data_IF_628411628766
#
_entry.id   IF_628411628766
#
_cell.length_a   1.000
_cell.length_b   1.000
_cell.length_c   1.000
_cell.angle_alpha   90.00
_cell.angle_beta   90.00
_cell.angle_gamma   90.00
#
_symmetry.space_group_name_H-M   'P 1'
#
loop_
_entity.id
_entity.type
_entity.pdbx_description
1 polymer ?
#
# COMPACT_ATOMS: atom_id res chain seq x y z
N UNK A 1 17.36 20.09 28.40
CA UNK A 1 16.89 20.27 27.09
C UNK A 1 17.73 19.90 26.22
N UNK A 2 18.10 18.94 25.67
CA UNK A 2 18.55 18.40 24.68
C UNK A 2 17.94 18.75 23.36
N UNK A 3 18.30 19.70 22.41
CA UNK A 3 18.13 19.83 21.25
C UNK A 3 17.96 18.06 20.69
N UNK A 4 16.91 17.56 20.18
CA UNK A 4 16.77 16.74 19.20
C UNK A 4 17.28 17.21 17.84
N UNK A 5 18.18 17.03 17.18
CA UNK A 5 18.53 16.58 16.10
C UNK A 5 17.35 15.75 15.16
N UNK A 6 16.57 16.70 15.11
CA UNK A 6 15.78 16.29 13.51
C UNK A 6 16.41 15.90 12.60
N UNK A 7 16.26 14.32 12.79
CA UNK A 7 16.96 13.45 11.67
C UNK A 7 16.19 13.55 10.53
N UNK A 8 16.61 14.32 9.72
CA UNK A 8 16.30 14.83 8.40
C UNK A 8 15.71 13.73 7.47
N UNK A 9 14.42 13.54 7.54
CA UNK A 9 14.32 11.77 6.57
C UNK A 9 15.00 12.10 5.25
N UNK A 10 15.88 10.85 5.10
CA UNK A 10 16.87 10.93 4.16
C UNK A 10 16.24 11.10 2.39
N UNK A 11 16.34 12.33 1.60
CA UNK A 11 15.78 12.25 0.68
C UNK A 11 14.26 12.88 0.82
N UNK A 12 13.88 13.38 1.86
CA UNK A 12 12.27 13.89 1.76
C UNK A 12 12.73 15.58 1.82
N UNK A 13 11.62 16.25 0.91
CA UNK A 13 11.39 17.76 1.10
C UNK A 13 9.96 17.76 1.09
N UNK A 14 9.76 18.91 1.45
CA UNK A 14 8.55 19.34 2.38
C UNK A 14 8.04 20.30 0.96
N UNK A 15 8.75 20.12 -0.31
CA UNK A 15 7.85 21.05 -1.37
C UNK A 15 8.17 19.89 -2.64
N UNK A 16 7.96 20.11 -3.77
CA UNK A 16 7.79 19.11 -5.11
C UNK A 16 9.04 19.49 -5.82
N UNK A 17 10.43 19.08 -5.69
CA UNK A 17 11.22 19.63 -6.63
C UNK A 17 11.09 18.47 -8.06
N UNK A 18 10.57 18.11 -8.17
CA UNK A 18 9.81 17.42 -9.67
C UNK A 18 8.52 18.14 -9.94
N UNK A 19 8.45 18.57 -11.06
CA UNK A 19 6.91 19.50 -11.30
C UNK A 19 6.26 18.39 -11.52
N UNK A 20 6.42 17.38 -12.56
CA UNK A 20 6.07 16.32 -13.61
C UNK A 20 6.64 15.07 -14.17
N UNK A 21 6.25 14.14 -14.29
CA UNK A 21 6.40 12.58 -14.22
C UNK A 21 5.72 12.47 -15.44
N UNK A 22 6.42 11.94 -16.88
CA UNK A 22 6.96 11.12 -17.87
C UNK A 22 6.47 9.91 -17.87
N UNK A 23 5.43 8.86 -17.97
CA UNK A 23 5.26 7.34 -17.58
C UNK A 23 4.67 6.94 -19.25
N UNK A 24 5.51 6.45 -20.21
CA UNK A 24 5.16 6.38 -21.18
C UNK A 24 3.93 7.73 -22.11
N UNK A 25 3.34 7.44 -22.53
CA UNK A 25 2.54 8.75 -23.18
C UNK A 25 1.39 9.36 -22.28
N UNK A 26 1.88 9.23 -20.83
CA UNK A 26 1.11 9.83 -19.86
C UNK A 26 2.16 10.63 -18.90
N UNK A 27 1.49 11.77 -18.34
CA UNK A 27 1.82 12.71 -18.01
C UNK A 27 1.16 13.45 -16.78
N UNK A 28 1.91 13.60 -15.73
CA UNK A 28 0.71 13.67 -14.30
C UNK A 28 1.77 14.62 -13.36
N UNK A 29 1.14 15.39 -12.39
CA UNK A 29 1.83 15.91 -11.16
C UNK A 29 2.27 15.19 -10.39
N UNK A 30 3.62 15.43 -9.65
CA UNK A 30 3.97 14.84 -8.32
C UNK A 30 3.56 15.54 -7.34
N UNK A 31 3.44 14.53 -6.10
CA UNK A 31 2.66 14.67 -4.85
C UNK A 31 3.83 15.31 -4.21
N UNK A 32 4.55 14.78 -3.33
CA UNK A 32 5.72 14.66 -2.83
C UNK A 32 7.26 14.64 -3.69
N UNK A 33 8.05 15.50 -2.64
CA UNK A 33 9.41 15.66 -3.28
C UNK A 33 10.34 14.42 -3.19
N UNK A 34 11.40 14.44 -3.99
CA UNK A 34 11.92 13.52 -3.55
C UNK A 34 13.89 14.26 -4.10
N UNK A 35 14.29 14.52 -3.17
CA UNK A 35 16.05 14.75 -3.44
C UNK A 35 16.63 13.55 -3.40
N UNK A 36 16.43 12.44 -3.57
CA UNK A 36 17.32 11.43 -3.42
C UNK A 36 18.22 11.09 -4.73
N UNK A 37 17.32 11.44 -5.88
CA UNK A 37 17.68 11.42 -6.88
C UNK A 37 18.76 12.39 -7.68
N UNK A 38 19.09 13.43 -6.73
CA UNK A 38 20.01 14.50 -7.16
C UNK A 38 21.00 14.79 -6.20
N UNK A 39 21.74 15.28 -7.06
CA UNK A 39 22.51 15.82 -6.42
C UNK A 39 22.78 17.07 -5.98
N UNK A 40 22.94 16.86 -4.27
CA UNK A 40 22.88 18.37 -3.27
C UNK A 40 23.53 19.73 -4.27
N UNK A 41 24.23 19.71 -4.28
CA UNK A 41 25.38 20.58 -5.19
C UNK A 41 24.70 21.09 -6.47
N UNK A 42 24.29 20.69 -7.04
CA UNK A 42 23.39 20.88 -8.39
C UNK A 42 22.16 20.10 -8.44
N UNK A 43 21.18 20.87 -7.83
CA UNK A 43 19.52 20.32 -8.02
C UNK A 43 18.79 20.05 -9.41
N UNK A 44 19.18 20.06 -10.18
CA UNK A 44 19.27 19.91 -11.35
C UNK A 44 19.54 18.51 -12.28
N UNK A 45 20.90 17.70 -11.60
CA UNK A 45 21.77 16.85 -12.31
C UNK A 45 21.18 15.58 -11.71
N UNK A 46 20.78 14.55 -11.99
CA UNK A 46 20.57 13.39 -11.67
C UNK A 46 21.62 12.57 -11.17
N UNK A 47 21.94 12.18 -9.95
CA UNK A 47 22.92 11.83 -9.38
C UNK A 47 23.81 10.54 -9.94
N UNK A 48 23.08 9.58 -11.08
CA UNK A 48 23.86 8.56 -11.96
C UNK A 48 24.41 9.58 -13.28
N UNK A 49 24.17 10.41 -13.51
CA UNK A 49 25.33 11.03 -14.45
C UNK A 49 26.00 11.79 -14.11
N UNK A 50 26.56 11.97 -12.77
CA UNK A 50 28.18 11.96 -12.42
C UNK A 50 29.16 10.66 -12.56
N UNK A 51 28.47 9.63 -12.23
CA UNK A 51 29.03 8.46 -12.28
C UNK A 51 29.08 8.09 -13.74
N UNK A 52 28.44 8.42 -14.59
CA UNK A 52 28.93 8.27 -16.12
C UNK A 52 30.03 9.28 -16.55
N UNK A 53 29.71 10.25 -16.36
CA UNK A 53 30.46 11.48 -16.69
C UNK A 53 32.04 11.74 -16.37
N UNK A 54 32.02 11.23 -14.91
CA UNK A 54 33.53 10.96 -14.01
C UNK A 54 33.99 12.48 -13.82
N UNK A 55 32.99 13.63 -13.85
CA UNK A 55 33.39 14.87 -13.40
C UNK A 55 32.98 15.02 -12.12
N UNK A 56 33.66 16.02 -11.77
CA UNK A 56 33.37 16.47 -10.15
C UNK A 56 32.20 17.64 -9.78
N UNK A 57 31.35 17.50 -9.08
CA UNK A 57 30.26 18.38 -9.28
C UNK A 57 31.13 19.89 -8.79
N UNK A 58 30.36 20.90 -9.87
CA UNK A 58 30.44 21.99 -10.01
C UNK A 58 29.86 22.49 -8.62
N UNK A 59 30.12 23.21 -7.63
CA UNK A 59 30.17 23.73 -6.34
C UNK A 59 28.91 25.33 -6.61
N UNK A 60 27.99 24.93 -6.73
CA UNK A 60 27.11 26.48 -7.02
C UNK A 60 26.16 26.65 -5.69
N UNK A 61 26.39 26.53 -4.27
CA UNK A 61 25.75 26.44 -3.34
C UNK A 61 24.44 27.97 -3.06
N UNK A 62 24.90 29.11 -3.91
CA UNK A 62 24.36 29.95 -4.30
C UNK A 62 22.31 29.11 -4.55
N UNK A 63 22.65 28.68 -5.41
CA UNK A 63 21.19 28.37 -6.73
C UNK A 63 20.69 27.53 -5.63
N UNK A 64 21.05 26.20 -5.09
CA UNK A 64 20.66 25.47 -4.49
C UNK A 64 19.46 25.96 -3.21
N UNK A 65 20.35 27.06 -2.63
CA UNK A 65 20.02 27.68 -1.48
C UNK A 65 18.93 28.49 -2.09
N UNK A 66 18.26 29.73 -2.96
CA UNK A 66 17.68 30.23 -3.84
C UNK A 66 16.45 29.19 -4.17
N UNK A 67 16.89 28.39 -4.70
CA UNK A 67 15.57 26.93 -4.97
C UNK A 67 15.31 26.41 -3.71
N UNK A 68 15.57 26.36 -2.77
CA UNK A 68 14.80 25.98 -1.59
C UNK A 68 14.61 27.04 -0.91
N UNK A 69 14.65 27.81 -0.68
CA UNK A 69 14.31 29.05 0.10
C UNK A 69 12.96 29.51 -0.85
N UNK A 70 13.08 29.88 -2.18
CA UNK A 70 11.51 29.79 -2.85
C UNK A 70 10.73 28.84 -3.43
N UNK A 71 11.19 27.39 -2.42
CA UNK A 71 10.28 26.34 -2.99
C UNK A 71 10.32 25.42 -4.25
N UNK A 72 11.35 25.81 -5.52
CA UNK A 72 10.75 26.21 -6.58
C UNK A 72 11.51 24.62 -7.11
N UNK A 73 10.51 23.95 -7.91
CA UNK A 73 10.97 22.72 -8.60
C UNK A 73 12.28 23.03 -9.68
N UNK A 74 13.30 21.96 -8.91
CA UNK A 74 14.24 21.62 -9.81
C UNK A 74 14.39 21.67 -11.03
N UNK A 75 13.39 20.31 -11.35
CA UNK A 75 13.14 19.86 -13.13
C UNK A 75 11.66 20.01 -13.06
N UNK A 76 11.45 20.09 -14.37
CA UNK A 76 9.67 20.54 -14.85
C UNK A 76 9.26 19.20 -15.09
N UNK A 77 10.19 18.21 -15.88
CA UNK A 77 10.00 17.02 -16.29
C UNK A 77 10.80 15.66 -15.96
N UNK A 78 10.73 14.76 -15.22
CA UNK A 78 11.34 13.61 -15.03
C UNK A 78 10.57 12.67 -15.83
N UNK A 79 11.41 11.54 -16.84
CA UNK A 79 11.17 10.44 -17.79
C UNK A 79 11.17 9.10 -16.96
N UNK A 80 10.30 8.54 -16.77
CA UNK A 80 10.32 7.08 -16.57
C UNK A 80 10.24 6.39 -17.80
N UNK A 81 10.92 5.15 -17.86
CA UNK A 81 10.30 3.92 -18.64
C UNK A 81 9.25 3.21 -18.38
N UNK A 82 8.36 2.94 -18.95
CA UNK A 82 6.82 2.31 -18.62
C UNK A 82 7.10 0.88 -18.12
N UNK A 83 8.39 0.30 -18.98
CA UNK A 83 8.47 -1.47 -18.40
C UNK A 83 9.58 -1.22 -17.16
N UNK A 84 10.53 -0.86 -16.96
CA UNK A 84 11.24 -1.04 -16.07
C UNK A 84 11.70 0.53 -15.01
N UNK A 85 10.95 1.29 -15.27
CA UNK A 85 11.30 2.45 -14.24
C UNK A 85 12.34 2.95 -14.69
N UNK A 86 13.66 2.70 -15.11
CA UNK A 86 14.38 3.34 -15.33
C UNK A 86 14.62 4.77 -15.77
N UNK A 87 15.04 6.16 -15.17
CA UNK A 87 14.20 7.48 -15.67
C UNK A 87 16.06 8.33 -15.93
N UNK A 88 15.62 9.46 -16.44
CA UNK A 88 16.17 10.37 -17.09
C UNK A 88 15.49 11.82 -17.58
N UNK A 89 16.18 12.80 -17.11
CA UNK A 89 15.66 14.27 -17.92
C UNK A 89 15.43 14.33 -19.40
N UNK A 90 16.19 13.39 -20.10
CA UNK A 90 16.05 13.61 -21.29
C UNK A 90 15.28 12.93 -22.01
N UNK A 91 14.39 13.21 -22.87
CA UNK A 91 13.75 12.81 -23.88
C UNK A 91 13.66 11.66 -24.20
N UNK A 92 15.00 12.32 -25.78
CA UNK A 92 15.32 11.37 -26.34
C UNK A 92 16.27 9.79 -25.82
N UNK A 93 17.28 10.34 -24.81
CA UNK A 93 17.57 9.12 -23.99
C UNK A 93 16.57 8.14 -23.93
N UNK A 94 15.23 8.07 -23.09
CA UNK A 94 14.20 7.61 -22.94
C UNK A 94 13.58 7.05 -23.93
N UNK A 95 13.40 7.37 -24.95
CA UNK A 95 12.93 7.28 -26.55
C UNK A 95 13.55 5.86 -26.59
N UNK A 96 14.78 6.51 -26.92
CA UNK A 96 16.28 5.13 -27.09
C UNK A 96 16.30 3.83 -26.60
N UNK A 97 16.07 4.42 -24.90
CA UNK A 97 15.76 3.37 -23.77
C UNK A 97 15.19 2.33 -23.88
N UNK A 98 13.77 2.57 -24.44
CA UNK A 98 12.58 1.83 -24.70
C UNK A 98 12.39 1.41 -25.68
N UNK A 99 13.08 1.45 -26.81
CA UNK A 99 13.32 0.73 -27.65
C UNK A 99 14.21 -0.39 -27.52
N UNK A 100 15.19 -1.00 -26.93
CA UNK A 100 15.89 -2.30 -26.05
C UNK A 100 15.44 -2.49 -24.66
N UNK A 101 14.68 -1.99 -24.05
CA UNK A 101 14.51 -2.09 -23.01
C UNK A 101 13.69 -3.80 -22.67
N UNK A 102 14.88 -4.37 -22.02
CA UNK A 102 14.48 -6.01 -22.03
C UNK A 102 13.15 -6.13 -21.01
N UNK A 103 12.71 -5.52 -20.27
CA UNK A 103 11.68 -5.70 -19.56
C UNK A 103 10.32 -5.52 -20.10
N UNK A 104 10.17 -4.76 -21.52
CA UNK A 104 9.10 -5.10 -22.54
C UNK A 104 8.58 -6.48 -23.35
N UNK A 105 9.54 -7.62 -22.61
CA UNK A 105 9.37 -9.25 -23.26
C UNK A 105 9.45 -10.00 -22.22
N UNK A 106 10.33 -9.50 -21.63
CA UNK A 106 11.17 -10.40 -19.94
C UNK A 106 10.60 -9.72 -18.80
N UNK A 107 9.14 -9.75 -18.71
CA UNK A 107 8.94 -9.35 -17.37
C UNK A 107 9.37 -10.04 -15.81
N UNK A 108 9.34 -9.22 -14.75
CA UNK A 108 10.92 -9.34 -14.00
C UNK A 108 9.71 -10.55 -12.77
N UNK A 109 10.59 -11.48 -12.35
CA UNK A 109 9.43 -12.20 -10.85
C UNK A 109 8.76 -13.30 -11.62
N UNK A 110 8.44 -13.64 -10.62
CA UNK A 110 7.28 -15.15 -11.08
C UNK A 110 5.99 -15.14 -10.86
N UNK A 111 5.04 -15.06 -11.88
CA UNK A 111 3.45 -14.69 -11.72
C UNK A 111 3.53 -15.71 -10.59
N UNK A 112 2.27 -15.10 -9.71
CA UNK A 112 1.79 -15.45 -8.32
C UNK A 112 0.15 -15.88 -8.23
N UNK A 113 -0.52 -14.89 -9.62
CA UNK A 113 -1.56 -15.09 -9.89
C UNK A 113 -1.73 -14.14 -11.17
N UNK A 114 -2.89 -15.09 -11.97
CA UNK A 114 -3.49 -14.30 -13.20
C UNK A 114 -4.67 -14.92 -13.68
N UNK A 115 -5.39 -14.05 -13.83
CA UNK A 115 -6.87 -13.89 -14.50
C UNK A 115 -6.77 -12.91 -15.94
N UNK A 116 -8.46 -12.57 -16.29
CA UNK A 116 -8.28 -12.32 -17.33
C UNK A 116 -8.14 -10.79 -17.52
N UNK A 117 -8.00 -10.06 -16.53
CA UNK A 117 -7.52 -8.42 -16.48
C UNK A 117 -6.89 -8.00 -15.96
N UNK A 118 -5.61 -8.92 -14.82
CA UNK A 118 -4.12 -8.58 -14.55
C UNK A 118 -3.69 -10.05 -14.34
N UNK A 119 -2.22 -9.68 -14.15
CA UNK A 119 -1.48 -10.68 -13.62
C UNK A 119 -0.51 -9.78 -12.36
N UNK A 120 -0.52 -10.60 -11.20
CA UNK A 120 0.45 -10.18 -9.90
C UNK A 120 1.36 -11.47 -9.78
N UNK A 121 2.67 -10.61 -9.77
CA UNK A 121 4.14 -11.50 -10.21
C UNK A 121 4.68 -10.66 -8.38
N UNK A 122 5.44 -11.88 -7.95
CA UNK A 122 6.58 -11.60 -7.06
C UNK A 122 7.94 -11.55 -7.73
N UNK A 123 8.49 -10.21 -7.51
CA UNK A 123 9.38 -9.76 -8.18
C UNK A 123 10.83 -9.64 -6.36
N UNK A 124 11.40 -10.29 -6.72
CA UNK A 124 12.45 -10.19 -5.66
C UNK A 124 13.31 -9.47 -5.53
N UNK A 125 13.44 -8.33 -4.55
CA UNK A 125 14.32 -6.93 -4.75
C UNK A 125 15.69 -7.77 -4.37
N UNK A 126 16.20 -8.72 -4.30
CA UNK A 126 17.64 -9.23 -4.26
C UNK A 126 18.02 -9.48 -5.38
N UNK A 127 17.21 -10.37 -6.38
CA UNK A 127 16.69 -10.98 -7.77
C UNK A 127 16.80 -9.78 -9.10
N UNK A 128 15.81 -8.41 -8.60
CA UNK A 128 15.72 -7.37 -10.02
C UNK A 128 16.22 -6.21 -8.60
N UNK A 129 17.50 -6.19 -8.40
CA UNK A 129 17.60 -4.81 -7.34
C UNK A 129 17.37 -3.63 -8.24
N UNK A 130 17.88 -3.17 -9.38
CA UNK A 130 17.65 -1.77 -10.21
C UNK A 130 16.28 -1.68 -10.42
N UNK A 131 15.51 -2.89 -10.97
CA UNK A 131 14.11 -2.35 -10.79
C UNK A 131 13.40 -1.98 -9.53
N UNK A 132 13.55 -2.68 -9.18
CA UNK A 132 13.27 -2.36 -7.29
C UNK A 132 13.58 -0.98 -6.76
N UNK A 133 14.62 -0.33 -7.00
CA UNK A 133 15.18 0.70 -6.95
C UNK A 133 14.57 1.99 -7.66
N UNK A 134 14.37 1.79 -8.97
CA UNK A 134 13.71 2.78 -9.73
C UNK A 134 11.97 2.81 -9.28
N UNK A 135 11.65 1.94 -8.82
CA UNK A 135 10.21 1.46 -9.05
C UNK A 135 9.75 2.05 -7.08
N UNK A 136 10.38 2.41 -6.61
CA UNK A 136 10.79 2.66 -5.13
C UNK A 136 11.00 4.43 -5.22
N UNK A 137 11.95 4.56 -6.47
CA UNK A 137 12.01 5.85 -6.16
C UNK A 137 10.67 6.71 -6.92
N UNK A 138 10.31 5.68 -7.89
CA UNK A 138 9.10 6.45 -8.62
C UNK A 138 7.91 6.59 -7.10
N UNK A 139 7.75 5.49 -6.60
CA UNK A 139 6.69 5.77 -5.81
C UNK A 139 6.86 7.13 -4.23
N UNK A 140 8.28 7.75 -4.08
CA UNK A 140 8.48 8.42 -3.47
C UNK A 140 7.42 9.73 -3.63
N UNK A 141 7.48 9.94 -4.42
CA UNK A 141 6.54 10.96 -5.56
C UNK A 141 5.39 11.01 -5.64
N UNK A 142 5.10 9.96 -4.75
CA UNK A 142 3.61 9.59 -4.72
C UNK A 142 3.36 8.79 -3.35
N UNK A 143 4.21 8.94 -2.56
CA UNK A 143 4.09 8.57 -0.63
C UNK A 143 4.99 9.48 0.05
N UNK A 144 4.39 10.02 0.60
CA UNK A 144 5.35 10.61 1.43
C UNK A 144 6.44 10.30 2.86
N UNK A 145 5.96 9.07 3.06
CA UNK A 145 6.63 8.56 4.26
C UNK A 145 7.15 7.42 3.78
N UNK A 146 7.66 7.44 2.92
CA UNK A 146 8.94 6.26 2.01
C UNK A 146 10.54 6.11 2.11
N UNK A 147 10.44 5.74 3.00
CA UNK A 147 11.97 5.98 3.79
C UNK A 147 13.08 4.73 2.98
N UNK A 148 12.76 3.28 2.73
CA UNK A 148 13.25 2.74 1.54
C UNK A 148 13.48 2.71 0.32
N UNK A 149 15.19 3.26 -0.32
CA UNK A 149 14.74 3.06 -2.24
C UNK A 149 15.95 2.24 -1.97
N UNK A 150 16.96 1.94 -1.24
CA UNK A 150 18.45 1.26 -1.76
C UNK A 150 18.62 -0.13 -1.47
N UNK A 151 18.17 -0.55 -0.53
CA UNK A 151 18.06 -1.56 0.38
C UNK A 151 16.48 -2.53 0.28
N UNK A 152 16.59 -2.69 -1.22
CA UNK A 152 15.24 -3.49 -1.60
C UNK A 152 15.63 -4.66 -1.70
N UNK A 153 16.58 -5.16 -0.91
CA UNK A 153 16.83 -6.98 -1.11
C UNK A 153 16.00 -7.32 0.19
N UNK A 154 15.92 -6.90 1.37
CA UNK A 154 14.98 -7.36 2.27
C UNK A 154 13.47 -7.51 1.96
N UNK A 155 13.09 -6.80 0.94
CA UNK A 155 11.97 -7.17 0.06
C UNK A 155 11.74 -7.79 -0.68
N UNK A 156 10.13 -8.36 -0.93
CA UNK A 156 9.47 -9.08 -1.93
C UNK A 156 8.47 -7.68 -2.89
N UNK A 157 8.62 -7.48 -3.84
CA UNK A 157 7.58 -6.39 -4.22
C UNK A 157 6.56 -7.52 -5.28
N UNK A 158 5.34 -7.20 -5.18
CA UNK A 158 4.08 -7.79 -5.81
C UNK A 158 3.60 -6.91 -6.76
N UNK A 159 4.12 -6.64 -7.92
CA UNK A 159 3.56 -6.40 -9.09
C UNK A 159 2.75 -6.85 -9.81
N UNK A 160 1.35 -5.63 -10.08
CA UNK A 160 0.08 -5.79 -10.84
C UNK A 160 0.48 -5.26 -12.29
N UNK A 161 0.16 -5.98 -13.28
CA UNK A 161 0.49 -5.67 -14.70
C UNK A 161 -1.29 -5.85 -15.05
N UNK A 162 -1.16 -4.91 -16.27
CA UNK A 162 -2.58 -5.35 -17.43
C UNK A 162 -1.85 -5.09 -18.40
N UNK A 163 -2.21 -5.47 -19.69
CA UNK A 163 -1.99 -5.71 -21.28
C UNK A 163 -2.61 -4.09 -21.43
N UNK A 164 -1.80 -3.43 -21.76
CA UNK A 164 -2.45 -1.86 -22.33
C UNK A 164 -1.58 -1.95 -24.31
N UNK A 165 -2.73 -1.67 -24.72
CA UNK A 165 -2.12 -1.92 -26.47
C UNK A 165 -1.30 -2.52 -26.69
N UNK A 166 -1.72 -4.36 -26.35
CA UNK A 166 -0.87 -5.55 -26.42
C UNK A 166 0.55 -5.85 -25.82
N UNK A 167 0.65 -4.73 -24.64
CA UNK A 167 2.06 -4.67 -23.78
C UNK A 167 1.64 -4.79 -22.49
N UNK A 168 2.24 -6.02 -22.05
CA UNK A 168 2.04 -6.25 -20.19
C UNK A 168 2.68 -4.95 -19.28
N UNK A 169 2.28 -4.24 -18.83
CA UNK A 169 2.35 -2.54 -18.40
C UNK A 169 2.46 -2.92 -16.77
N UNK A 170 3.30 -2.31 -15.73
CA UNK A 170 3.21 -2.69 -14.30
C UNK A 170 1.95 -1.39 -14.24
N UNK A 171 1.26 -1.10 -13.33
CA UNK A 171 -0.16 -0.38 -12.98
C UNK A 171 0.54 -0.34 -11.41
N UNK A 172 0.94 -1.04 -10.66
CA UNK A 172 1.05 -0.88 -9.18
C UNK A 172 1.37 -1.94 -8.37
N UNK A 173 2.02 -1.48 -7.33
CA UNK A 173 2.81 -2.73 -6.57
C UNK A 173 2.09 -2.74 -4.74
N UNK A 174 2.91 -3.53 -4.39
CA UNK A 174 3.00 -3.36 -3.00
C UNK A 174 4.60 -4.47 -2.81
N UNK A 175 4.99 -3.61 -1.23
CA UNK A 175 5.97 -4.28 -1.12
C UNK A 175 5.66 -4.88 0.13
N UNK A 176 6.55 -5.90 0.48
CA UNK A 176 6.84 -6.86 1.43
C UNK A 176 7.41 -7.41 2.08
N UNK A 177 8.39 -6.99 3.50
CA UNK A 177 9.65 -7.45 4.12
C UNK A 177 9.74 -8.92 3.96
N UNK A 178 10.89 -9.16 3.66
CA UNK A 178 11.12 -10.65 4.00
C UNK A 178 11.15 -11.41 5.31
N UNK A 179 11.71 -10.30 6.83
CA UNK A 179 11.54 -10.59 7.87
C UNK A 179 10.83 -9.51 8.65
N UNK A 180 9.58 -9.18 9.03
CA UNK A 180 8.70 -8.58 9.14
C UNK A 180 9.00 -8.68 11.22
N UNK A 181 9.22 -8.44 12.05
CA UNK A 181 8.78 -8.33 13.57
C UNK A 181 7.75 -8.01 13.97
N UNK A 182 6.66 -7.15 13.28
CA UNK A 182 5.20 -6.86 13.71
C UNK A 182 4.30 -8.02 13.04
N UNK A 183 5.12 -8.64 12.00
CA UNK A 183 3.92 -9.62 10.92
C UNK A 183 3.29 -8.77 9.92
N UNK A 184 3.80 -7.33 9.55
CA UNK A 184 3.26 -7.01 8.26
C UNK A 184 3.52 -7.90 7.04
N UNK A 185 2.18 -7.86 6.81
CA UNK A 185 2.11 -8.18 5.17
C UNK A 185 2.13 -7.43 3.87
N UNK A 186 2.36 -5.86 4.14
CA UNK A 186 2.43 -4.98 3.06
C UNK A 186 2.54 -3.79 3.63
N UNK A 187 4.51 -2.98 3.27
CA UNK A 187 4.67 -2.27 3.72
C UNK A 187 4.58 -1.10 3.19
N UNK A 188 4.66 -0.97 1.72
CA UNK A 188 4.01 0.30 1.09
C UNK A 188 3.93 -0.41 -0.32
N UNK A 189 2.02 0.82 -0.36
CA UNK A 189 1.19 0.28 -1.34
C UNK A 189 1.22 1.15 -2.65
N UNK A 190 1.09 1.14 -3.95
CA UNK A 190 1.07 2.51 -4.20
C UNK A 190 -0.14 1.54 -6.68
N UNK A 191 -0.74 2.39 -6.68
CA UNK A 191 -1.54 2.60 -7.93
C UNK A 191 -0.81 3.40 -8.34
N UNK A 192 -0.08 3.65 -9.32
CA UNK A 192 0.49 4.54 -10.36
C UNK A 192 -1.09 5.75 -10.85
N UNK A 193 -0.76 6.82 -10.01
CA UNK A 193 -1.61 8.09 -10.70
C UNK A 193 -2.61 7.55 -12.17
N UNK A 194 -1.63 7.46 -12.92
CA UNK A 194 -2.53 7.20 -14.54
C UNK A 194 -3.24 6.15 -14.35
N UNK A 195 -3.20 5.30 -13.64
CA UNK A 195 -3.91 3.49 -13.50
C UNK A 195 -4.94 3.36 -12.10
N UNK A 196 -5.03 5.02 -11.83
CA UNK A 196 -6.03 4.61 -10.47
C UNK A 196 -7.62 4.67 -10.86
N UNK A 197 -8.60 4.47 -9.61
CA UNK A 197 -9.47 4.26 -10.36
C UNK A 197 -10.09 3.04 -11.10
N UNK A 198 -9.35 1.86 -11.34
CA UNK A 198 -9.18 0.63 -11.28
C UNK A 198 -9.58 -0.64 -10.49
N UNK A 199 -10.24 -0.01 -9.39
CA UNK A 199 -9.74 -0.82 -7.80
C UNK A 199 -8.44 -1.82 -8.22
N UNK A 200 -7.53 -1.93 -8.82
CA UNK A 200 -6.29 -2.78 -8.61
C UNK A 200 -5.38 -2.41 -7.25
N UNK A 201 -5.56 -0.99 -6.19
CA UNK A 201 -5.10 -1.39 -5.08
C UNK A 201 -6.19 -2.43 -3.91
N UNK A 202 -7.34 -2.10 -4.52
CA UNK A 202 -8.42 -3.07 -3.55
C UNK A 202 -8.12 -4.67 -3.94
N UNK A 203 -7.26 -5.20 -5.47
CA UNK A 203 -6.50 -6.23 -5.41
C UNK A 203 -5.44 -6.68 -5.18
N UNK A 204 -4.41 -5.81 -4.82
CA UNK A 204 -3.42 -5.69 -3.98
C UNK A 204 -3.57 -6.18 -2.39
N UNK A 205 -4.63 -5.58 -2.08
CA UNK A 205 -4.61 -5.49 -0.78
C UNK A 205 -5.35 -7.15 -0.52
N UNK A 206 -6.20 -7.11 -1.00
CA UNK A 206 -6.79 -8.84 -1.30
C UNK A 206 -5.64 -10.07 -1.02
N UNK A 207 -4.64 -9.88 -2.43
CA UNK A 207 -3.74 -10.73 -2.71
C UNK A 207 -2.95 -10.93 -1.10
N UNK A 208 -2.51 -9.48 -0.81
CA UNK A 208 -1.53 -9.75 0.69
C UNK A 208 -1.97 -10.36 1.78
N UNK A 209 -3.43 -10.31 1.86
CA UNK A 209 -4.30 -11.64 2.37
C UNK A 209 -4.63 -12.71 2.25
N UNK A 210 -4.86 -12.84 0.93
CA UNK A 210 -4.68 -14.43 0.62
C UNK A 210 -3.05 -15.22 0.74
N UNK A 211 -2.21 -14.18 0.46
CA UNK A 211 -0.72 -14.88 0.67
C UNK A 211 -0.38 -15.27 1.94
N UNK A 212 -0.97 -14.19 3.15
CA UNK A 212 -1.26 -14.22 4.49
C UNK A 212 -1.63 -15.64 4.67
N UNK A 213 -2.85 -15.84 4.48
CA UNK A 213 -3.61 -16.99 4.82
C UNK A 213 -3.37 -17.98 4.59
N UNK A 214 -2.76 -18.43 3.19
CA UNK A 214 -2.03 -19.25 2.68
C UNK A 214 -0.91 -19.95 3.97
N UNK A 215 -0.30 -19.07 4.42
CA UNK A 215 0.90 -19.21 5.41
C UNK A 215 0.16 -19.25 6.85
N UNK A 216 -1.13 -19.11 6.86
CA UNK A 216 -1.64 -19.08 8.08
C UNK A 216 -1.07 -18.33 9.36
N UNK A 217 -0.92 -17.20 8.49
CA UNK A 217 -0.18 -16.00 9.47
C UNK A 217 -1.51 -14.97 9.48
N UNK A 218 -1.50 -14.17 10.81
CA UNK A 218 -2.54 -13.38 11.01
C UNK A 218 -1.59 -11.90 10.87
N UNK A 219 -2.19 -11.18 10.20
CA UNK A 219 -1.26 -10.15 9.35
C UNK A 219 -2.30 -8.62 9.10
N UNK A 220 -1.42 -7.55 8.90
CA UNK A 220 -2.03 -6.18 8.32
C UNK A 220 -0.29 -5.32 7.97
N UNK A 221 -1.29 -4.53 7.38
CA UNK A 221 -0.03 -3.12 7.09
C UNK A 221 0.56 -2.87 8.12
N UNK A 222 1.90 -2.20 7.76
CA UNK A 222 2.96 -1.24 8.10
C UNK A 222 1.85 0.21 9.14
N UNK A 223 2.53 0.36 10.02
CA UNK A 223 1.68 1.85 9.89
C UNK A 223 2.88 2.71 10.56
N UNK A 224 2.49 4.17 10.09
CA UNK A 224 0.82 4.59 10.18
C UNK A 224 0.38 4.50 8.59
N UNK A 225 -0.60 4.16 8.23
CA UNK A 225 -1.39 4.32 6.99
C UNK A 225 -1.50 5.82 6.74
N UNK A 226 -1.40 5.85 5.31
CA UNK A 226 -1.99 6.91 4.39
C UNK A 226 -3.28 7.18 4.51
N UNK A 227 -4.03 8.20 4.65
CA UNK A 227 -5.54 8.65 4.30
C UNK A 227 -6.24 8.17 3.22
N UNK A 228 -5.59 7.74 1.89
CA UNK A 228 -6.23 6.71 0.92
C UNK A 228 -5.80 5.46 1.85
N UNK A 229 -4.66 5.21 1.66
CA UNK A 229 -4.26 3.46 2.54
C UNK A 229 -5.66 3.43 3.20
N UNK A 230 -5.92 3.81 4.56
CA UNK A 230 -6.49 3.70 5.26
C UNK A 230 -7.97 3.77 4.78
N UNK A 231 -9.00 4.34 3.96
CA UNK A 231 -9.96 3.88 3.36
C UNK A 231 -10.16 2.67 2.79
N UNK A 232 -8.94 2.47 1.87
CA UNK A 232 -8.82 1.36 1.16
C UNK A 232 -9.09 0.17 1.93
N UNK A 233 -8.12 0.38 3.11
CA UNK A 233 -8.21 -0.87 4.53
C UNK A 233 -9.18 -1.26 4.42
N UNK A 234 -9.89 -0.23 5.19
CA UNK A 234 -11.13 0.06 5.77
C UNK A 234 -12.41 -0.48 4.75
N UNK A 235 -12.24 -0.36 3.49
CA UNK A 235 -13.08 -0.81 2.48
C UNK A 235 -12.93 -2.71 2.11
N UNK A 236 -11.75 -3.12 2.41
CA UNK A 236 -11.62 -4.13 2.18
C UNK A 236 -12.11 -5.16 4.11
N UNK A 237 -11.92 -4.52 4.87
CA UNK A 237 -11.95 -5.28 5.87
C UNK A 237 -13.45 -5.05 6.38
N UNK A 238 -14.31 -4.27 6.55
CA UNK A 238 -15.82 -4.25 6.55
C UNK A 238 -15.72 -5.06 5.97
N UNK A 239 -15.74 -4.70 4.34
CA UNK A 239 -16.41 -5.81 3.20
C UNK A 239 -16.28 -7.51 3.43
N UNK A 240 -15.08 -7.76 4.29
CA UNK A 240 -14.88 -9.01 4.21
C UNK A 240 -15.55 -9.86 5.66
N UNK A 241 -15.39 -8.82 6.96
CA UNK A 241 -15.85 -8.99 8.38
C UNK A 241 -17.33 -9.19 7.54
N UNK A 242 -18.33 -8.19 6.90
CA UNK A 242 -19.55 -8.44 6.27
C UNK A 242 -20.01 -9.53 6.23
N UNK A 243 -19.23 -9.99 5.00
CA UNK A 243 -19.06 -11.49 4.53
C UNK A 243 -19.35 -12.41 5.60
N UNK A 244 -18.13 -12.76 6.37
CA UNK A 244 -18.13 -13.58 7.45
C UNK A 244 -19.48 -13.72 8.60
N UNK A 245 -20.02 -12.58 8.56
CA UNK A 245 -21.01 -11.97 9.85
C UNK A 245 -22.31 -12.38 9.40
N UNK A 246 -22.19 -12.26 7.86
CA UNK A 246 -23.70 -12.50 7.32
C UNK A 246 -24.03 -14.07 6.61
N UNK A 247 -22.92 -14.47 5.73
CA UNK A 247 -23.41 -15.48 4.86
C UNK A 247 -21.55 -16.16 5.45
N UNK A 248 -20.82 -16.04 6.35
CA UNK A 248 -19.96 -17.02 6.27
C UNK A 248 -19.79 -17.80 7.50
N UNK A 249 -18.72 -18.62 7.84
CA UNK A 249 -18.76 -18.81 9.01
C UNK A 249 -18.84 -18.27 10.69
N UNK A 250 -19.43 -17.23 10.18
CA UNK A 250 -19.46 -16.12 11.75
C UNK A 250 -21.10 -16.17 11.47
N UNK A 251 -22.15 -16.83 10.28
CA UNK A 251 -23.17 -16.09 10.24
C UNK A 251 -24.20 -17.05 11.44
N UNK A 252 -24.02 -18.21 11.85
CA UNK A 252 -24.56 -18.57 12.94
C UNK A 252 -24.23 -18.45 14.70
N UNK A 253 -22.90 -17.95 14.83
CA UNK A 253 -22.24 -17.62 16.08
C UNK A 253 -23.17 -16.56 17.21
N UNK A 254 -23.64 -17.00 17.69
CA UNK A 254 -23.87 -15.79 18.83
C UNK A 254 -22.44 -15.90 19.98
N UNK A 255 -21.89 -15.96 20.08
CA UNK A 255 -20.69 -15.95 20.86
C UNK A 255 -19.74 -16.06 19.96
N UNK A 256 -19.01 -14.94 19.67
CA UNK A 256 -17.15 -14.95 19.22
C UNK A 256 -16.41 -14.52 20.21
N UNK A 257 -15.01 -14.69 19.88
CA UNK A 257 -14.08 -14.10 20.70
C UNK A 257 -12.74 -13.15 19.77
N UNK A 258 -12.53 -12.20 19.84
CA UNK A 258 -11.20 -11.77 18.56
C UNK A 258 -10.36 -12.56 18.30
N UNK A 259 -9.90 -13.59 18.91
CA UNK A 259 -9.33 -14.50 18.63
C UNK A 259 -9.75 -15.13 17.36
N UNK A 260 -11.31 -16.22 17.53
CA UNK A 260 -11.65 -16.65 16.60
C UNK A 260 -11.95 -15.89 15.22
N UNK A 261 -12.65 -14.71 15.14
CA UNK A 261 -12.68 -13.64 14.51
C UNK A 261 -11.38 -13.71 13.54
N UNK A 262 -10.68 -13.21 14.25
CA UNK A 262 -9.03 -13.54 13.62
C UNK A 262 -8.43 -14.44 12.96
N UNK A 263 -8.97 -15.69 13.45
CA UNK A 263 -8.34 -17.03 12.97
C UNK A 263 -9.09 -17.34 11.56
N UNK A 264 -10.36 -16.67 11.46
CA UNK A 264 -11.42 -16.70 10.14
C UNK A 264 -10.96 -15.96 9.08
N UNK A 265 -10.12 -14.51 9.88
CA UNK A 265 -10.53 -14.09 8.73
C UNK A 265 -8.50 -13.21 8.69
N UNK A 266 -7.74 -14.04 9.13
CA UNK A 266 -6.21 -13.36 9.12
C UNK A 266 -6.19 -11.86 9.67
N UNK A 267 -7.06 -11.03 10.46
CA UNK A 267 -6.76 -9.92 10.36
C UNK A 267 -6.54 -9.80 11.79
N UNK A 268 -5.18 -8.73 12.10
CA UNK A 268 -5.33 -8.50 13.83
C UNK A 268 -6.22 -7.77 14.20
N UNK A 269 -6.76 -7.75 15.45
CA UNK A 269 -7.67 -7.90 16.36
C UNK A 269 -7.75 -6.68 16.63
N UNK A 270 -6.77 -5.19 15.84
CA UNK A 270 -6.78 -3.84 16.28
C UNK A 270 -7.44 -3.80 15.05
N UNK A 271 -7.28 -4.15 13.66
CA UNK A 271 -7.72 -3.82 12.56
C UNK A 271 -9.57 -4.74 12.42
N UNK A 272 -9.60 -5.67 13.17
CA UNK A 272 -10.97 -6.29 13.91
C UNK A 272 -12.05 -4.70 14.93
N UNK A 273 -11.26 -4.52 15.68
CA UNK A 273 -11.88 -3.27 16.12
C UNK A 273 -12.41 -2.43 15.23
N UNK A 274 -11.21 -1.89 14.33
CA UNK A 274 -11.52 -0.50 13.83
C UNK A 274 -12.43 -0.34 12.85
N UNK A 275 -12.56 -1.76 12.13
CA UNK A 275 -13.28 -1.84 11.30
C UNK A 275 -15.17 -2.03 11.83
N UNK A 276 -15.12 -2.73 13.14
CA UNK A 276 -16.26 -2.91 13.75
C UNK A 276 -16.71 -1.22 14.22
N UNK A 277 -16.01 -1.03 14.53
CA UNK A 277 -16.21 0.39 15.23
C UNK A 277 -16.63 1.97 13.67
N UNK A 278 -15.67 1.47 12.85
CA UNK A 278 -16.29 2.11 11.47
C UNK A 278 -17.59 1.96 11.30
N UNK A 279 -18.11 0.66 11.12
CA UNK A 279 -19.45 0.46 10.56
C UNK A 279 -20.73 0.57 12.09
N UNK A 280 -19.77 1.36 12.71
CA UNK A 280 -20.73 1.52 14.17
C UNK A 280 -21.15 0.44 14.60
N UNK A 281 -20.57 -0.82 14.59
CA UNK A 281 -21.31 -1.97 14.85
C UNK A 281 -20.99 -2.35 16.08
N UNK A 282 -19.51 -2.11 16.90
CA UNK A 282 -19.47 -1.96 18.33
C UNK A 282 -20.07 -1.67 19.30
N UNK A 283 -20.41 -1.74 20.05
CA UNK A 283 -21.05 -1.88 21.04
C UNK A 283 -20.59 -2.30 22.51
N UNK A 284 -20.23 -1.29 23.71
CA UNK A 284 -19.68 -1.67 24.98
C UNK A 284 -21.14 -1.84 25.81
N UNK A 285 -21.39 -2.59 26.68
CA UNK A 285 -22.81 -2.24 27.64
C UNK A 285 -21.33 -2.13 29.00
N UNK A 286 -22.31 -0.95 29.33
CA UNK A 286 -22.35 -0.70 30.82
C UNK A 286 -21.42 0.97 30.84
N UNK A 287 -21.87 1.26 32.07
CA UNK A 287 -20.94 2.42 32.64
C UNK A 287 -20.25 1.61 34.15
N UNK A 288 -18.78 1.89 34.48
CA UNK A 288 -18.05 1.67 35.51
C UNK A 288 -18.88 2.41 36.64
N UNK A 289 -19.93 1.13 37.40
CA UNK A 289 -19.97 1.08 38.78
C UNK A 289 -19.17 1.20 39.20
N UNK A 290 -18.51 1.70 40.42
CA UNK A 290 -17.41 0.83 41.64
C UNK A 290 -17.63 -0.42 42.12
N UNK A 291 -19.41 -0.66 42.03
CA UNK A 291 -19.71 -1.97 42.95
C UNK A 291 -20.52 -3.08 42.75
N UNK A 292 -21.23 -3.09 41.16
CA UNK A 292 -21.74 -4.06 41.03
C UNK A 292 -21.28 -4.68 39.65
N UNK A 293 -20.89 -6.09 39.82
CA UNK A 293 -20.82 -7.11 38.86
C UNK A 293 -22.39 -7.52 37.48
N UNK A 294 -23.48 -6.90 37.70
CA UNK A 294 -24.48 -7.36 36.91
C UNK A 294 -24.97 -6.02 36.41
N UNK A 295 -25.17 -5.68 35.21
CA UNK A 295 -26.17 -5.21 34.13
C UNK A 295 -27.44 -5.28 34.05
N UNK A 296 -28.61 -4.38 33.92
CA UNK A 296 -30.10 -4.64 33.82
C UNK A 296 -30.38 -5.47 32.15
N UNK A 297 -30.99 -6.44 32.58
CA UNK A 297 -31.24 -7.55 31.11
C UNK A 297 -32.15 -6.44 30.20
N UNK A 298 -31.97 -6.11 28.97
CA UNK A 298 -32.74 -6.40 27.76
C UNK A 298 -32.45 -7.81 27.31
N UNK A 299 -33.25 -8.70 27.31
CA UNK A 299 -33.58 -9.87 26.63
C UNK A 299 -33.34 -9.11 24.97
N UNK A 300 -31.50 -9.02 24.45
CA UNK A 300 -31.71 -9.13 23.24
C UNK A 300 -31.61 -10.33 22.47
N UNK A 301 -32.95 -10.31 21.32
CA UNK A 301 -32.77 -11.45 19.87
C UNK A 301 -30.96 -12.04 19.80
N UNK A 302 -31.29 -13.25 20.32
CA UNK A 302 -29.60 -13.91 19.86
C UNK A 302 -29.39 -13.89 18.34
N UNK A 303 -30.19 -13.63 17.65
CA UNK A 303 -29.58 -13.50 15.99
C UNK A 303 -29.25 -12.24 15.11
N UNK A 304 -29.52 -11.00 16.22
CA UNK A 304 -29.23 -10.20 15.86
C UNK A 304 -28.00 -9.36 16.39
N UNK A 305 -27.75 -10.00 17.91
CA UNK A 305 -26.66 -9.39 18.40
C UNK A 305 -25.39 -10.35 18.49
N UNK A 306 -24.09 -10.64 18.21
CA UNK A 306 -22.83 -11.40 18.78
C UNK A 306 -22.29 -11.09 19.90
N UNK A 307 -21.94 -11.97 20.81
CA UNK A 307 -21.23 -11.41 22.24
C UNK A 307 -20.17 -11.78 21.46
N UNK A 308 -19.11 -10.87 21.71
CA UNK A 308 -17.91 -10.68 21.94
C UNK A 308 -16.79 -10.91 23.38
N UNK A 309 -16.58 -12.03 23.29
CA UNK A 309 -16.04 -12.63 24.96
C UNK A 309 -14.32 -11.94 25.40
N UNK A 310 -14.31 -10.48 26.01
CA UNK A 310 -12.77 -10.28 25.91
C UNK A 310 -12.82 -10.20 27.51
N UNK A 311 -11.99 -10.60 28.13
CA UNK A 311 -11.12 -10.89 29.91
C UNK A 311 -11.66 -9.54 30.38
N UNK A 312 -11.76 -8.69 30.05
CA UNK A 312 -12.46 -7.37 30.74
C UNK A 312 -14.30 -6.99 30.67
N UNK A 313 -14.30 -7.21 29.50
CA UNK A 313 -15.19 -5.76 28.58
C UNK A 313 -16.46 -7.21 27.97
N UNK A 314 -17.48 -6.75 28.23
CA UNK A 314 -18.58 -6.98 27.69
C UNK A 314 -18.95 -6.45 26.41
N UNK A 315 -18.39 -6.84 25.11
CA UNK A 315 -18.88 -5.97 24.18
C UNK A 315 -19.66 -7.07 22.73
N UNK A 316 -20.43 -6.28 22.03
CA UNK A 316 -21.49 -6.91 21.26
C UNK A 316 -21.26 -6.00 19.75
N UNK A 317 -21.70 -7.28 18.76
CA UNK A 317 -21.40 -6.93 17.40
C UNK A 317 -23.06 -7.13 16.84
N UNK A 318 -23.31 -5.64 16.40
CA UNK A 318 -24.59 -5.62 15.84
C UNK A 318 -24.78 -5.69 14.10
N UNK A 319 -25.16 -7.18 14.03
CA UNK A 319 -25.56 -7.53 12.50
C UNK A 319 -26.12 -6.97 11.63
N UNK A 320 -27.41 -6.46 12.62
CA UNK A 320 -28.05 -5.14 11.91
C UNK A 320 -27.68 -3.95 11.32
N UNK A 321 -26.93 -3.47 11.71
CA UNK A 321 -25.84 -2.25 11.84
C UNK A 321 -24.79 -2.72 10.35
N UNK A 322 -24.46 -3.79 10.25
CA UNK A 322 -23.23 -4.44 9.63
C UNK A 322 -24.34 -4.89 8.07
N UNK A 323 -25.45 -5.30 8.19
CA UNK A 323 -26.76 -5.50 6.89
C UNK A 323 -26.85 -3.62 6.94
N UNK A 324 -27.09 -3.07 7.06
CA UNK A 324 -27.48 -1.69 6.57
C UNK A 324 -25.99 -0.86 6.34
N UNK A 325 -25.24 -1.25 6.71
CA UNK A 325 -23.55 -0.62 6.20
C UNK A 325 -23.14 -1.55 4.72
N UNK A 326 -23.66 -2.43 4.57
CA UNK A 326 -23.65 -3.15 3.60
C UNK A 326 -24.61 -3.11 2.09
N UNK A 327 -25.75 -2.52 2.64
CA UNK A 327 -26.95 -1.66 1.77
C UNK A 327 -26.09 -0.33 1.57
N UNK A 328 -26.25 0.31 2.59
CA UNK A 328 -25.92 2.13 1.95
C UNK A 328 -24.55 1.92 1.32
N UNK A 329 -23.28 0.81 1.13
CA UNK A 329 -21.82 1.01 0.90
C UNK A 329 -21.80 0.08 -0.35
N UNK A 330 -23.22 -0.27 -1.16
CA UNK A 330 -23.01 -1.00 -2.22
C UNK A 330 -22.28 -2.32 -2.21
N UNK A 331 -22.25 -3.25 -1.16
CA UNK A 331 -21.03 -3.75 -0.98
C UNK A 331 -21.66 -5.04 -1.44
N UNK A 332 -20.82 -5.26 -2.53
CA UNK A 332 -21.45 -6.95 -3.72
C UNK A 332 -20.73 -7.95 -2.72
N UNK A 333 -21.38 -9.20 -2.74
CA UNK A 333 -20.81 -10.17 -1.76
C UNK A 333 -19.60 -10.82 -2.87
N UNK A 334 -19.11 -10.81 -3.92
CA UNK A 334 -17.95 -11.16 -4.76
C UNK A 334 -16.68 -11.00 -4.33
N UNK A 335 -15.66 -11.41 -3.96
CA UNK A 335 -14.10 -11.36 -4.28
C UNK A 335 -13.53 -10.18 -5.72
N UNK A 336 -12.30 -9.30 -5.14
CA UNK A 336 -11.83 -8.32 -6.54
C UNK A 336 -11.32 -9.89 -7.16
N UNK A 337 -10.89 -10.33 -6.60
CA UNK A 337 -9.47 -11.62 -7.39
C UNK A 337 -10.52 -12.80 -7.32
N UNK A 338 -10.56 -14.05 -8.10
CA UNK A 338 -10.81 -14.94 -8.05
C UNK A 338 -9.98 -16.03 -7.46
N UNK A 339 -9.89 -16.55 -6.35
CA UNK A 339 -8.87 -17.46 -5.81
C UNK A 339 -8.88 -19.07 -6.52
N UNK A 340 -9.46 -19.30 -7.63
CA UNK A 340 -8.89 -20.19 -8.88
C UNK A 340 -7.76 -19.94 -9.82
N UNK A 341 -7.67 -18.32 -9.66
CA UNK A 341 -6.63 -18.29 -10.79
C UNK A 341 -5.04 -17.99 -9.51
N UNK A 342 -5.21 -17.98 -8.43
CA UNK A 342 -3.91 -17.79 -7.72
C UNK A 342 -2.79 -19.04 -7.66
N UNK A 343 -1.97 -18.99 -8.02
CA UNK A 343 -0.58 -19.55 -8.10
C UNK A 343 0.28 -19.41 -6.67
N UNK A 344 -0.16 -20.19 -5.95
CA UNK A 344 0.99 -20.82 -5.13
C UNK A 344 1.37 -21.69 -4.67
N UNK A 345 2.85 -22.06 -4.57
CA UNK A 345 3.39 -23.54 -4.87
C UNK A 345 3.52 -24.02 -3.14
#
# INVERSE_FOLDING_TARGET
>A
MSNSSETLDYGSLNYRNVERIRLGNFEFDTWFGNSVLFIQTEPETLGYQLLEKRTKPSVSTKKFNQLNQLQQPWIKMLHFCQACFKYTTECDEMFRHYSYCSFRRNLPGQVMYQDDTCTIRRVSGRKHKLFCQCLSILAKFFLDNKSVFFNVEYYDYFVIYQTLDGVPTPMGFYSRELLSWDQNNLSCILVIPCYQKQRLGSKLIEFSYYLSNHEQIVSGPERPLSPFGKLSYLSYWTKSLSREFLYGKLSTNTHVTLELISQKTGFRSEDILLSLDHMQSLFEYGTKSPYTDYYSGRRYNDRQYVFLEEVNYKLFIDRTKIKKWVIQNEIVAGTNLDPACLILD
#
